data_IF_185346791474
#
_entry.id   IF_185346791474
#
_cell.length_a   1.000
_cell.length_b   1.000
_cell.length_c   1.000
_cell.angle_alpha   90.00
_cell.angle_beta   90.00
_cell.angle_gamma   90.00
#
_symmetry.space_group_name_H-M   'P 1'
#
loop_
_entity.id
_entity.type
_entity.pdbx_description
1 polymer ?
#
# COMPACT_ATOMS: atom_id res chain seq x y z
N UNK A 1 15.75 1.81 -18.45
CA UNK A 1 15.53 0.24 -18.43
C UNK A 1 13.78 0.04 -17.90
N UNK A 2 13.18 -0.20 -18.90
CA UNK A 2 11.82 -0.18 -18.60
C UNK A 2 11.66 -2.37 -18.36
N UNK A 3 11.62 -2.17 -16.88
CA UNK A 3 11.24 -3.97 -16.51
C UNK A 3 10.00 -4.20 -16.38
N UNK A 4 9.34 -4.61 -17.45
CA UNK A 4 8.30 -5.08 -17.43
C UNK A 4 7.52 -5.37 -15.87
N UNK A 5 6.01 -5.31 -15.68
CA UNK A 5 5.90 -5.66 -14.05
C UNK A 5 6.03 -7.37 -13.92
N UNK A 6 5.91 -7.99 -14.99
CA UNK A 6 5.89 -9.80 -15.00
C UNK A 6 7.84 -9.60 -14.97
N UNK A 7 8.29 -9.18 -15.47
CA UNK A 7 9.96 -9.41 -15.52
C UNK A 7 10.33 -8.88 -13.82
N UNK A 8 10.01 -7.93 -13.23
CA UNK A 8 10.47 -7.73 -12.01
C UNK A 8 10.10 -9.48 -11.12
N UNK A 9 8.87 -9.51 -11.13
CA UNK A 9 8.51 -10.61 -10.27
C UNK A 9 9.15 -11.82 -10.60
N UNK A 10 9.25 -12.50 -11.89
CA UNK A 10 10.46 -13.68 -12.69
C UNK A 10 11.41 -13.28 -11.92
N UNK A 11 12.07 -11.98 -12.01
CA UNK A 11 13.89 -11.90 -11.44
C UNK A 11 13.51 -12.13 -10.05
N UNK A 12 12.63 -11.65 -9.29
CA UNK A 12 12.39 -11.56 -7.59
C UNK A 12 12.52 -13.39 -7.60
N UNK A 13 11.26 -14.19 -8.05
CA UNK A 13 10.99 -15.50 -8.71
C UNK A 13 12.32 -16.17 -8.54
N UNK A 14 13.45 -15.97 -9.43
CA UNK A 14 14.41 -16.30 -9.82
C UNK A 14 15.46 -16.42 -9.13
N UNK A 15 15.36 -15.29 -8.28
CA UNK A 15 16.57 -15.09 -6.99
C UNK A 15 16.58 -16.21 -5.97
N UNK A 16 14.80 -16.63 -5.51
CA UNK A 16 14.86 -17.35 -4.66
C UNK A 16 15.35 -18.56 -5.09
N UNK A 17 15.68 -19.43 -6.23
CA UNK A 17 16.19 -20.45 -6.64
C UNK A 17 17.94 -20.64 -6.48
N UNK A 18 18.24 -19.28 -6.11
CA UNK A 18 19.87 -18.98 -6.05
C UNK A 18 20.49 -19.84 -4.81
N UNK A 19 21.55 -20.71 -4.98
CA UNK A 19 22.09 -21.29 -3.55
C UNK A 19 22.36 -20.30 -2.66
N UNK A 20 22.76 -19.14 -2.81
CA UNK A 20 22.66 -18.15 -2.03
C UNK A 20 21.55 -17.99 -0.68
N UNK A 21 20.23 -17.55 -1.97
CA UNK A 21 19.32 -17.16 -1.14
C UNK A 21 19.06 -18.50 -0.73
N UNK A 22 18.24 -19.60 -0.96
CA UNK A 22 18.32 -20.91 -0.23
C UNK A 22 19.51 -21.11 1.25
N UNK A 23 21.09 -20.86 1.43
CA UNK A 23 21.19 -20.87 2.28
C UNK A 23 20.72 -19.53 3.61
N UNK A 24 20.68 -18.42 3.03
CA UNK A 24 19.85 -17.43 3.91
C UNK A 24 18.40 -17.55 4.18
N UNK A 25 17.92 -18.77 3.25
CA UNK A 25 16.21 -18.73 3.98
C UNK A 25 16.17 -19.61 5.14
N UNK A 26 17.84 -20.64 4.91
CA UNK A 26 17.70 -21.76 5.84
C UNK A 26 18.49 -21.56 7.48
N UNK A 27 19.33 -20.14 7.13
CA UNK A 27 19.42 -19.04 8.71
C UNK A 27 18.19 -18.11 8.94
N UNK A 28 17.35 -18.45 8.15
CA UNK A 28 16.14 -17.22 8.80
C UNK A 28 14.68 -18.40 9.31
N UNK A 29 14.99 -19.93 9.14
CA UNK A 29 14.02 -20.80 9.59
C UNK A 29 14.76 -21.30 10.65
N UNK A 30 16.13 -20.97 10.76
CA UNK A 30 16.97 -21.52 12.13
C UNK A 30 16.53 -20.68 13.47
N UNK A 31 16.54 -19.28 12.88
CA UNK A 31 16.05 -18.00 14.27
C UNK A 31 14.63 -18.27 14.13
N UNK A 32 14.08 -18.58 13.19
CA UNK A 32 12.37 -18.11 13.59
C UNK A 32 11.62 -18.93 13.13
N UNK A 33 10.91 -19.58 14.74
CA UNK A 33 9.93 -20.55 15.00
C UNK A 33 8.49 -20.28 14.04
N UNK A 34 8.33 -19.76 13.61
CA UNK A 34 7.23 -19.43 12.66
C UNK A 34 7.72 -19.36 11.13
N UNK A 35 9.28 -19.66 10.47
CA UNK A 35 9.21 -20.01 9.59
C UNK A 35 10.10 -21.48 9.48
N UNK A 36 10.15 -21.98 11.03
CA UNK A 36 11.12 -23.65 11.16
C UNK A 36 10.30 -24.49 9.99
N UNK A 37 8.80 -24.57 10.09
CA UNK A 37 7.91 -25.77 9.00
C UNK A 37 8.47 -25.76 7.89
N UNK A 38 8.93 -24.78 7.10
CA UNK A 38 8.67 -24.51 5.31
C UNK A 38 10.00 -25.07 4.99
N UNK A 39 9.85 -26.30 4.29
CA UNK A 39 10.88 -26.62 3.57
C UNK A 39 11.78 -25.83 2.56
N UNK A 40 11.48 -24.92 2.12
CA UNK A 40 11.66 -23.90 0.78
C UNK A 40 10.63 -22.94 0.94
N UNK A 41 11.06 -21.85 0.22
CA UNK A 41 10.47 -20.63 -0.47
C UNK A 41 8.94 -20.92 -0.81
N UNK A 42 9.41 -21.70 -1.49
CA UNK A 42 7.77 -22.18 -2.86
C UNK A 42 6.78 -22.18 -1.61
N UNK A 43 6.97 -23.59 -0.35
CA UNK A 43 6.26 -23.85 0.49
C UNK A 43 5.94 -22.99 1.59
N UNK A 44 6.45 -21.99 1.49
CA UNK A 44 6.23 -20.73 2.33
C UNK A 44 5.19 -19.91 1.88
N UNK A 45 5.52 -19.40 0.26
CA UNK A 45 4.47 -18.53 -0.27
C UNK A 45 2.99 -19.38 -0.30
N UNK A 46 3.45 -20.54 -0.85
CA UNK A 46 1.93 -21.66 -1.15
C UNK A 46 1.26 -20.61 -0.60
N UNK A 47 1.36 -21.05 1.64
CA UNK A 47 0.53 -20.70 2.51
C UNK A 47 0.39 -19.17 2.91
N UNK A 48 1.31 -18.44 2.18
CA UNK A 48 0.88 -17.03 2.19
C UNK A 48 -0.35 -16.74 1.21
N UNK A 49 -0.23 -17.04 -0.48
CA UNK A 49 -1.11 -17.22 -0.91
C UNK A 49 -2.18 -17.76 -0.90
N UNK A 50 -2.42 -19.36 -0.49
CA UNK A 50 -3.55 -19.85 -0.08
C UNK A 50 -4.65 -19.62 0.42
N UNK A 51 -5.51 -19.77 0.13
CA UNK A 51 -7.36 -19.14 0.45
C UNK A 51 -7.28 -19.67 2.00
N UNK A 52 -7.01 -21.08 2.42
CA UNK A 52 -7.48 -22.20 3.20
C UNK A 52 -6.28 -21.22 4.72
N UNK A 53 -5.48 -21.02 4.92
CA UNK A 53 -4.62 -20.67 5.90
C UNK A 53 -5.51 -19.30 6.62
N UNK A 54 -5.10 -19.59 8.26
CA UNK A 54 -6.25 -18.33 8.95
C UNK A 54 -4.95 -17.31 9.00
N UNK A 55 -5.76 -16.20 8.30
CA UNK A 55 -4.98 -14.73 8.20
C UNK A 55 -4.05 -14.86 10.00
N UNK A 56 -4.48 -14.96 11.11
CA UNK A 56 -3.66 -14.80 11.98
C UNK A 56 -2.03 -15.61 11.56
N UNK A 57 -1.99 -16.90 11.03
CA UNK A 57 -0.96 -17.51 10.43
C UNK A 57 -0.03 -16.97 9.43
N UNK A 58 -0.58 -16.67 8.69
CA UNK A 58 -0.01 -15.75 7.05
C UNK A 58 0.28 -14.79 8.24
N UNK A 59 -0.14 -13.53 9.11
CA UNK A 59 0.56 -12.62 9.68
C UNK A 59 1.44 -12.93 10.49
N UNK A 60 1.93 -13.98 11.28
CA UNK A 60 2.67 -14.39 12.28
C UNK A 60 4.03 -14.76 11.07
N UNK A 61 3.57 -15.28 10.26
CA UNK A 61 5.20 -15.25 9.20
C UNK A 61 5.39 -13.94 8.42
N UNK A 62 4.30 -13.04 8.33
CA UNK A 62 4.95 -11.58 7.54
C UNK A 62 5.32 -10.78 8.29
N UNK A 63 5.42 -11.06 9.67
CA UNK A 63 5.76 -10.46 11.11
C UNK A 63 7.67 -10.86 11.07
N UNK A 64 7.18 -12.11 11.15
CA UNK A 64 8.95 -13.05 11.31
C UNK A 64 10.14 -12.01 10.31
N UNK A 65 9.06 -12.36 8.96
CA UNK A 65 10.19 -11.81 7.85
C UNK A 65 10.06 -9.96 7.77
N UNK A 66 9.44 -9.37 8.40
CA UNK A 66 9.31 -8.12 8.55
C UNK A 66 10.30 -8.20 9.45
N UNK A 67 10.61 -8.44 10.65
CA UNK A 67 11.72 -8.43 11.69
C UNK A 67 12.90 -8.42 11.02
N UNK A 68 12.79 -9.57 10.14
CA UNK A 68 14.35 -9.83 9.96
C UNK A 68 14.81 -9.11 8.38
N UNK A 69 13.78 -8.80 7.90
CA UNK A 69 14.33 -7.65 6.95
C UNK A 69 14.64 -6.48 7.75
N UNK A 70 14.24 -6.09 8.56
CA UNK A 70 14.60 -4.89 9.12
C UNK A 70 16.43 -4.65 10.31
N UNK A 71 17.04 -5.84 10.45
CA UNK A 71 18.01 -6.31 10.70
C UNK A 71 19.00 -6.23 10.03
N UNK A 72 20.41 -5.58 10.15
CA UNK A 72 21.38 -5.37 9.24
C UNK A 72 22.01 -6.88 9.37
N UNK A 73 21.01 -7.27 8.86
CA UNK A 73 22.13 -9.06 8.56
C UNK A 73 22.14 -9.94 7.23
N UNK A 74 22.95 -10.48 7.02
CA UNK A 74 22.97 -11.09 5.37
C UNK A 74 21.88 -11.83 5.31
N UNK A 75 20.83 -12.24 5.86
CA UNK A 75 19.11 -12.80 5.77
C UNK A 75 18.36 -11.69 5.89
N UNK A 76 18.52 -10.21 5.48
CA UNK A 76 17.75 -9.29 5.32
C UNK A 76 17.22 -9.16 4.31
N UNK A 77 18.14 -9.41 3.13
CA UNK A 77 17.95 -9.01 1.66
C UNK A 77 16.71 -10.51 1.56
N UNK A 78 17.25 -11.33 1.81
CA UNK A 78 16.44 -13.09 1.37
C UNK A 78 14.54 -12.73 2.12
N UNK A 79 14.67 -12.27 3.35
CA UNK A 79 13.55 -11.77 4.23
C UNK A 79 12.62 -10.45 3.05
N UNK A 80 13.04 -9.95 2.68
CA UNK A 80 12.87 -8.50 2.06
C UNK A 80 12.49 -9.42 0.54
N UNK A 81 12.85 -9.67 -0.27
CA UNK A 81 12.28 -10.73 -1.35
C UNK A 81 11.26 -11.46 -1.08
N UNK A 82 11.44 -12.19 -0.11
CA UNK A 82 10.06 -13.31 0.69
C UNK A 82 9.00 -12.62 0.49
N UNK A 83 9.31 -11.20 1.67
CA UNK A 83 7.51 -10.35 1.82
C UNK A 83 7.28 -9.68 0.42
N UNK A 84 8.58 -8.87 -0.72
CA UNK A 84 8.21 -8.25 -1.55
C UNK A 84 7.04 -9.22 -2.27
N UNK A 85 7.31 -10.93 -2.61
CA UNK A 85 6.88 -11.94 -3.27
C UNK A 85 5.49 -12.30 -2.69
N UNK A 86 5.63 -12.36 -1.75
CA UNK A 86 3.86 -12.79 -0.51
C UNK A 86 2.85 -11.68 -0.91
N UNK A 87 3.84 -10.24 -0.74
CA UNK A 87 2.54 -9.72 -0.84
C UNK A 87 2.15 -9.09 -2.61
N UNK A 88 2.94 -9.64 -3.42
CA UNK A 88 3.13 -9.78 -5.10
C UNK A 88 1.62 -9.55 -5.72
N UNK A 89 0.79 -9.96 -5.14
CA UNK A 89 -1.00 -10.06 -5.84
C UNK A 89 -1.40 -8.87 -5.50
N UNK A 90 -1.02 -8.24 -3.79
CA UNK A 90 -1.52 -7.20 -3.37
C UNK A 90 -0.98 -6.06 -4.20
N UNK A 91 0.28 -6.12 -3.76
CA UNK A 91 1.01 -4.57 -5.35
C UNK A 91 0.58 -4.50 -6.58
N UNK A 92 -0.01 -6.22 -7.24
CA UNK A 92 -0.06 -5.53 -8.46
C UNK A 92 -1.62 -5.35 -8.32
N UNK A 93 -2.54 -5.75 -7.62
CA UNK A 93 -3.67 -5.09 -7.93
C UNK A 93 -3.68 -3.33 -7.37
N UNK A 94 -2.94 -2.55 -6.07
CA UNK A 94 -2.46 -1.36 -6.27
C UNK A 94 -2.17 -1.21 -7.90
N UNK A 95 -0.81 -1.42 -8.12
CA UNK A 95 -0.10 -1.11 -9.25
C UNK A 95 -1.12 -0.82 -10.31
N UNK A 96 -2.28 -1.94 -10.62
CA UNK A 96 -3.80 -1.67 -11.53
C UNK A 96 -4.61 -0.14 -11.45
N UNK A 97 -5.13 -0.49 -9.61
CA UNK A 97 -5.20 0.86 -9.34
C UNK A 97 -4.80 2.11 -10.16
N UNK A 98 -3.51 2.37 -9.44
CA UNK A 98 -2.57 3.22 -10.20
C UNK A 98 -2.57 3.85 -11.61
N UNK A 99 -2.93 2.75 -12.31
CA UNK A 99 -2.33 3.05 -13.52
C UNK A 99 -4.14 3.28 -13.94
N UNK A 100 -5.08 2.62 -13.31
CA UNK A 100 -6.65 3.14 -14.09
C UNK A 100 -6.93 4.44 -13.39
N UNK A 101 -6.07 4.93 -12.72
CA UNK A 101 -6.37 6.44 -12.19
C UNK A 101 -4.90 7.59 -12.95
N UNK A 102 -4.64 6.74 -13.63
CA UNK A 102 -3.33 7.22 -14.59
C UNK A 102 -2.42 8.37 -13.73
N UNK A 103 -2.28 7.90 -12.59
CA UNK A 103 -0.87 8.47 -12.28
C UNK A 103 0.46 8.69 -12.57
N UNK A 104 0.95 8.43 -13.11
CA UNK A 104 1.91 8.02 -13.81
C UNK A 104 2.43 7.30 -14.88
N UNK A 105 3.78 7.36 -16.02
CA UNK A 105 3.33 5.87 -16.44
C UNK A 105 3.46 5.06 -15.91
N UNK A 106 3.12 3.62 -16.90
CA UNK A 106 3.46 2.29 -16.57
C UNK A 106 5.10 2.10 -15.99
N UNK A 107 6.04 2.28 -15.69
CA UNK A 107 7.06 1.91 -15.71
C UNK A 107 7.74 3.17 -14.37
N UNK A 108 6.71 4.47 -14.28
CA UNK A 108 7.21 4.74 -13.50
C UNK A 108 6.40 4.11 -11.87
N UNK A 109 5.15 4.36 -11.98
CA UNK A 109 4.18 3.50 -11.13
C UNK A 109 4.74 1.83 -10.81
N UNK A 110 5.37 1.51 -11.66
CA UNK A 110 5.78 0.23 -11.26
C UNK A 110 7.41 0.30 -10.35
N UNK A 111 8.22 0.82 -10.53
CA UNK A 111 8.95 1.20 -9.70
C UNK A 111 8.98 2.06 -8.58
N UNK A 112 7.87 3.03 -8.59
CA UNK A 112 7.28 3.70 -7.69
C UNK A 112 6.52 3.13 -6.08
N UNK A 113 5.68 1.70 -6.82
CA UNK A 113 5.02 0.68 -5.93
C UNK A 113 5.61 -0.12 -5.40
N UNK A 114 7.14 -0.24 -6.32
CA UNK A 114 8.27 -1.50 -5.19
C UNK A 114 9.20 -0.53 -4.37
N UNK A 115 9.55 0.60 -4.95
CA UNK A 115 10.61 1.39 -3.73
C UNK A 115 9.42 1.80 -2.58
N UNK A 116 7.91 2.49 -2.58
CA UNK A 116 7.58 2.44 -1.29
C UNK A 116 7.43 0.92 -0.82
N UNK A 117 7.00 -0.24 -1.55
CA UNK A 117 6.53 -1.14 -0.50
C UNK A 117 8.14 -1.44 0.34
N UNK A 118 9.13 -1.45 0.09
CA UNK A 118 10.64 -1.85 0.24
C UNK A 118 10.69 -1.09 1.34
N UNK A 119 10.59 0.52 1.50
CA UNK A 119 10.70 1.80 2.13
C UNK A 119 9.87 0.74 3.62
N UNK A 120 7.77 1.41 3.19
CA UNK A 120 7.52 1.16 4.08
C UNK A 120 7.34 -0.51 4.59
N UNK A 121 8.19 -1.76 4.42
CA UNK A 121 8.32 -2.86 5.04
C UNK A 121 9.72 -2.57 5.95
N UNK A 122 10.95 -1.89 5.60
CA UNK A 122 11.95 -1.56 6.54
C UNK A 122 11.41 -0.56 7.08
N UNK A 123 10.55 0.27 7.02
CA UNK A 123 9.98 1.53 8.22
C UNK A 123 8.74 1.14 9.25
N UNK A 124 8.64 -0.24 8.97
CA UNK A 124 6.87 -0.71 9.83
C UNK A 124 7.35 -1.22 11.23
N UNK A 125 6.94 -0.18 12.35
CA UNK A 125 6.71 -0.26 13.45
C UNK A 125 5.70 -1.51 13.64
N UNK A 126 6.44 -2.66 14.25
CA UNK A 126 5.64 -3.54 14.66
C UNK A 126 4.85 -3.72 16.04
N UNK A 127 5.46 -2.97 16.44
CA UNK A 127 4.59 -3.05 17.69
C UNK A 127 3.08 -2.55 17.85
N UNK A 128 2.69 -1.60 16.56
CA UNK A 128 1.68 -0.91 16.44
C UNK A 128 0.88 -1.47 15.65
N UNK A 129 1.53 -2.09 14.43
CA UNK A 129 0.98 -2.44 13.19
C UNK A 129 0.33 -4.30 13.73
N UNK A 130 -0.38 -4.55 13.57
CA UNK A 130 -1.27 -5.97 13.74
C UNK A 130 -1.93 -6.59 12.41
N UNK A 131 -1.87 -6.25 11.18
CA UNK A 131 -2.08 -6.63 10.26
C UNK A 131 -1.08 -6.22 8.99
N UNK A 132 -0.36 -6.77 8.63
CA UNK A 132 1.31 -6.53 8.07
C UNK A 132 0.66 -5.80 6.41
N UNK A 133 -0.14 -7.51 5.95
CA UNK A 133 0.13 -6.67 4.62
C UNK A 133 -0.75 -5.79 4.08
N UNK A 134 -2.40 -5.83 4.81
CA UNK A 134 -3.18 -4.56 4.19
C UNK A 134 -2.48 -3.55 4.80
N UNK A 135 -2.06 -3.19 6.16
CA UNK A 135 -1.21 -1.80 6.38
C UNK A 135 -0.03 -1.49 5.39
N UNK A 136 0.67 -2.28 4.98
CA UNK A 136 1.70 -2.33 4.03
C UNK A 136 0.83 -1.84 2.49
N UNK A 137 0.39 -2.73 2.02
CA UNK A 137 -0.15 -2.27 0.81
C UNK A 137 -1.41 -1.00 0.95
N UNK A 138 -2.11 -0.76 1.84
CA UNK A 138 -2.76 0.71 2.53
C UNK A 138 -1.73 1.47 1.73
N UNK A 139 -0.66 1.64 2.53
CA UNK A 139 0.56 2.66 2.99
C UNK A 139 1.18 3.13 1.77
N UNK A 140 1.68 2.03 1.08
CA UNK A 140 1.92 2.13 -0.73
C UNK A 140 1.13 2.70 -1.80
N UNK A 141 -0.39 2.25 -1.95
CA UNK A 141 -1.11 2.90 -2.47
C UNK A 141 -1.48 4.65 -2.31
N UNK A 142 -1.47 4.64 -0.84
CA UNK A 142 -1.89 6.43 -0.45
C UNK A 142 -0.81 7.36 -0.67
N UNK A 143 0.55 6.80 -0.48
CA UNK A 143 1.51 7.36 -0.84
C UNK A 143 1.91 7.52 -1.94
N UNK A 144 1.50 6.85 -2.87
CA UNK A 144 1.62 7.08 -3.96
C UNK A 144 0.59 7.92 -4.40
N UNK A 145 -0.58 7.79 -4.58
CA UNK A 145 -1.65 8.89 -4.56
C UNK A 145 -1.37 10.21 -3.98
N UNK A 146 -0.66 10.68 -2.75
CA UNK A 146 -0.02 11.93 -2.38
C UNK A 146 0.76 12.12 -2.82
N UNK A 147 1.92 11.45 -3.47
CA UNK A 147 3.08 11.50 -4.61
C UNK A 147 2.35 12.54 -6.06
N UNK A 148 1.31 11.95 -6.74
CA UNK A 148 0.61 12.24 -7.64
C UNK A 148 -0.22 13.43 -7.70
N UNK A 149 -0.74 13.41 -6.70
CA UNK A 149 -1.34 15.08 -6.15
C UNK A 149 -0.95 15.71 -6.03
N UNK A 150 0.17 15.74 -5.06
CA UNK A 150 1.21 16.48 -5.05
C UNK A 150 2.20 17.30 -5.96
N UNK A 151 2.29 16.11 -6.91
CA UNK A 151 3.17 16.67 -8.44
C UNK A 151 1.54 17.30 -9.43
N UNK A 152 1.04 17.04 -9.31
CA UNK A 152 -0.43 17.71 -10.29
C UNK A 152 -0.79 19.48 -9.90
N UNK A 153 -0.47 19.30 -8.26
CA UNK A 153 -1.24 20.98 -7.36
C UNK A 153 0.17 21.53 -7.85
N UNK A 154 1.20 21.47 -8.22
CA UNK A 154 2.65 21.84 -8.27
C UNK A 154 2.65 22.27 -9.70
N UNK A 155 2.30 21.25 -10.79
CA UNK A 155 2.02 21.76 -12.40
C UNK A 155 0.51 22.68 -12.09
N UNK A 156 -0.02 22.47 -11.61
CA UNK A 156 -1.49 23.58 -11.24
C UNK A 156 -1.55 25.29 -10.91
N UNK A 157 0.05 25.31 -10.20
CA UNK A 157 -0.01 26.59 -9.11
C UNK A 157 1.19 27.29 -10.58
N UNK A 158 1.84 26.68 -11.08
CA UNK A 158 2.72 27.12 -11.97
C UNK A 158 2.67 27.28 -13.30
N UNK A 159 1.39 27.43 -13.72
CA UNK A 159 0.59 27.85 -14.72
C UNK A 159 1.01 27.78 -16.56
N UNK A 160 1.44 26.36 -16.67
CA UNK A 160 0.85 26.11 -18.12
C UNK A 160 0.61 24.60 -18.31
N UNK A 161 -1.09 24.28 -18.31
CA UNK A 161 -1.36 23.30 -18.85
C UNK A 161 -3.31 23.56 -19.42
N UNK A 162 -2.67 23.34 -20.42
CA UNK A 162 -4.01 22.53 -21.69
C UNK A 162 -4.90 22.12 -20.84
N UNK A 163 -6.31 22.80 -20.53
CA UNK A 163 -7.43 22.00 -19.63
C UNK A 163 -8.27 20.89 -20.33
N UNK A 164 -7.64 20.33 -21.12
CA UNK A 164 -7.84 18.79 -21.57
C UNK A 164 -6.85 17.81 -21.39
N UNK A 165 -5.38 18.36 -20.09
CA UNK A 165 -5.20 17.46 -19.94
C UNK A 165 -5.35 16.76 -18.81
N UNK A 166 -6.32 17.08 -18.18
CA UNK A 166 -6.82 17.15 -17.02
C UNK A 166 -7.99 16.11 -16.88
N UNK A 167 -8.06 15.35 -17.40
CA UNK A 167 -8.55 13.76 -18.30
C UNK A 167 -9.48 13.02 -16.74
N UNK A 168 -10.34 13.65 -15.75
CA UNK A 168 -11.17 13.30 -14.74
C UNK A 168 -12.14 12.33 -15.47
N UNK A 169 -11.36 10.90 -15.76
CA UNK A 169 -11.93 10.05 -15.57
C UNK A 169 -12.70 9.31 -14.04
N UNK A 170 -13.46 10.25 -14.00
CA UNK A 170 -14.23 9.85 -12.84
C UNK A 170 -15.48 9.87 -12.99
N UNK A 171 -16.31 9.27 -14.41
CA UNK A 171 -17.57 10.16 -14.62
C UNK A 171 -18.91 9.70 -14.27
N UNK A 172 -18.91 8.99 -13.61
CA UNK A 172 -20.54 8.48 -12.46
C UNK A 172 -19.90 7.86 -11.32
N UNK A 173 -19.06 6.62 -11.57
CA UNK A 173 -18.91 6.20 -10.35
C UNK A 173 -18.79 7.03 -8.42
N UNK A 174 -17.44 7.94 -9.47
CA UNK A 174 -17.13 8.70 -7.90
C UNK A 174 -17.81 10.12 -7.93
N UNK A 175 -18.38 10.76 -8.68
CA UNK A 175 -19.94 11.41 -8.15
C UNK A 175 -21.04 10.93 -7.42
N UNK A 176 -21.39 9.59 -8.01
CA UNK A 176 -22.09 8.60 -6.75
C UNK A 176 -21.96 8.47 -5.67
N UNK A 177 -20.42 8.34 -5.07
CA UNK A 177 -19.37 8.35 -4.13
C UNK A 177 -19.57 9.24 -3.33
N UNK A 178 -19.44 10.63 -4.18
CA UNK A 178 -19.21 11.62 -3.76
C UNK A 178 -20.43 12.15 -2.75
N UNK A 179 -21.27 12.07 -3.30
CA UNK A 179 -22.78 12.11 -3.08
C UNK A 179 -22.85 11.53 -2.28
N UNK A 180 -22.82 10.18 -1.90
CA UNK A 180 -23.50 9.54 -1.13
C UNK A 180 -22.35 9.57 0.54
N UNK A 181 -21.30 9.51 0.53
CA UNK A 181 -20.25 9.82 1.36
C UNK A 181 -20.71 11.47 1.70
N UNK A 182 -21.11 12.74 0.70
CA UNK A 182 -21.61 13.52 1.31
C UNK A 182 -22.86 13.53 1.82
N UNK A 183 -23.96 12.64 1.68
CA UNK A 183 -25.18 12.81 2.26
C UNK A 183 -24.88 11.54 3.67
N UNK A 184 -24.01 11.17 3.79
CA UNK A 184 -24.01 10.38 4.83
C UNK A 184 -23.03 11.17 6.15
N UNK A 185 -21.74 11.88 5.96
CA UNK A 185 -21.27 12.52 6.59
C UNK A 185 -21.49 13.92 6.12
N UNK A 186 -21.91 14.22 5.36
CA UNK A 186 -22.10 16.03 5.47
C UNK A 186 -21.12 16.72 5.07
N UNK A 187 -20.81 17.79 5.56
CA UNK A 187 -19.62 18.80 5.03
C UNK A 187 -18.44 18.32 5.63
N UNK A 188 -18.23 17.17 6.19
CA UNK A 188 -16.81 16.86 6.30
C UNK A 188 -16.68 15.45 4.99
N UNK A 189 -17.47 15.47 4.11
CA UNK A 189 -17.21 14.43 3.11
C UNK A 189 -16.32 14.91 2.34
N UNK A 190 -16.14 16.12 1.69
CA UNK A 190 -14.80 16.19 1.01
C UNK A 190 -13.53 15.76 1.47
N UNK A 191 -13.52 16.33 2.67
CA UNK A 191 -12.53 15.96 3.55
C UNK A 191 -11.92 14.74 3.74
N UNK A 192 -12.84 13.72 4.33
CA UNK A 192 -12.96 11.74 3.98
C UNK A 192 -12.85 11.79 2.63
N UNK A 193 -12.89 12.03 1.35
CA UNK A 193 -12.70 11.68 0.23
C UNK A 193 -11.33 12.46 -0.17
N UNK A 194 -11.26 13.48 0.07
CA UNK A 194 -9.48 14.06 -0.44
C UNK A 194 -8.29 12.95 0.91
N UNK A 195 -8.89 12.82 1.72
CA UNK A 195 -7.96 12.04 2.68
C UNK A 195 -8.17 10.58 2.47
N UNK A 196 -8.71 9.77 2.28
CA UNK A 196 -9.14 8.39 2.06
C UNK A 196 -8.87 8.22 0.38
N UNK A 197 -9.45 8.79 -0.62
CA UNK A 197 -9.65 8.53 -1.43
C UNK A 197 -8.32 9.42 -2.66
N UNK A 198 -8.43 10.90 -2.74
CA UNK A 198 -7.60 11.22 -3.13
C UNK A 198 -5.75 11.16 -2.49
N UNK A 199 -5.87 10.67 -1.42
CA UNK A 199 -4.51 10.75 -0.58
C UNK A 199 -4.14 11.33 0.33
N UNK A 200 -4.56 12.34 0.05
CA UNK A 200 -3.68 13.92 1.03
C UNK A 200 -3.82 13.65 2.82
N UNK A 201 -2.92 14.13 3.27
CA UNK A 201 -2.89 13.94 4.34
C UNK A 201 -4.05 14.84 4.79
N UNK A 202 -4.42 14.78 6.38
CA UNK A 202 -5.47 16.01 6.58
C UNK A 202 -4.62 17.58 7.18
N UNK A 203 -3.38 17.74 7.46
CA UNK A 203 -2.36 19.10 7.17
C UNK A 203 -2.46 19.51 5.61
N UNK A 204 -2.18 18.54 5.18
CA UNK A 204 -2.12 19.13 3.54
C UNK A 204 -3.65 19.92 2.98
N UNK A 205 -4.87 18.88 3.80
CA UNK A 205 -6.10 19.67 2.80
C UNK A 205 -6.38 20.54 4.08
N UNK A 206 -6.04 20.67 5.15
CA UNK A 206 -6.58 21.61 6.32
C UNK A 206 -6.62 23.03 5.59
N UNK A 207 -5.44 23.24 5.17
CA UNK A 207 -5.34 25.06 4.63
C UNK A 207 -6.05 24.95 3.29
N UNK A 208 -6.25 23.96 2.56
CA UNK A 208 -7.05 24.18 1.09
C UNK A 208 -8.55 24.50 1.48
N UNK A 209 -9.00 24.23 2.75
CA UNK A 209 -10.55 23.54 3.23
C UNK A 209 -10.88 24.66 4.33
N UNK A 210 -9.78 25.84 4.64
CA UNK A 210 -9.73 26.72 5.66
C UNK A 210 -9.94 26.45 7.01
N UNK A 211 -9.25 25.16 7.42
CA UNK A 211 -9.09 24.60 8.78
C UNK A 211 -7.95 24.72 9.11
N UNK A 212 -7.83 24.73 10.73
CA UNK A 212 -6.84 24.61 11.25
C UNK A 212 -6.35 23.11 11.55
N UNK A 213 -4.94 22.78 11.37
CA UNK A 213 -5.18 20.66 11.73
C UNK A 213 -5.43 20.24 12.15
N UNK A 214 -5.35 20.75 13.45
CA UNK A 214 -6.15 20.27 14.50
C UNK A 214 -7.40 20.10 14.17
N UNK A 215 -8.29 20.66 13.58
CA UNK A 215 -9.66 20.75 13.30
C UNK A 215 -10.12 19.85 12.27
N UNK A 216 -9.43 19.56 11.34
CA UNK A 216 -9.05 18.52 10.13
C UNK A 216 -9.03 17.46 11.08
N UNK A 217 -7.97 16.98 11.83
CA UNK A 217 -7.76 15.82 12.46
C UNK A 217 -8.89 15.40 12.90
N UNK A 218 -9.69 16.16 14.12
CA UNK A 218 -10.72 16.14 14.75
C UNK A 218 -12.15 15.84 13.53
N UNK A 219 -12.57 16.57 12.52
CA UNK A 219 -13.37 16.52 11.86
C UNK A 219 -13.15 14.93 11.15
N UNK A 220 -12.08 14.54 10.63
CA UNK A 220 -11.81 13.34 10.02
C UNK A 220 -12.29 12.19 10.74
N UNK A 221 -11.73 12.29 11.79
CA UNK A 221 -11.95 11.41 13.03
C UNK A 221 -13.45 10.83 13.29
N UNK A 222 -14.44 12.20 13.48
CA UNK A 222 -15.68 11.89 13.70
C UNK A 222 -16.49 11.52 12.45
N UNK A 223 -15.87 12.14 10.98
CA UNK A 223 -16.96 11.55 10.05
C UNK A 223 -16.09 10.18 9.67
N UNK A 224 -15.01 9.52 10.46
CA UNK A 224 -14.39 8.15 10.03
C UNK A 224 -15.20 6.92 10.94
N UNK A 225 -15.91 7.56 11.78
CA UNK A 225 -16.32 6.91 12.67
C UNK A 225 -18.15 6.95 12.23
N UNK A 226 -18.73 8.16 12.34
CA UNK A 226 -20.48 7.93 11.21
C UNK A 226 -20.30 7.18 10.34
N UNK A 227 -19.22 7.06 9.31
CA UNK A 227 -19.26 6.30 7.92
C UNK A 227 -19.24 4.77 8.34
N UNK A 228 -18.64 4.49 9.70
CA UNK A 228 -18.79 3.17 10.49
C UNK A 228 -19.70 2.73 11.07
N UNK A 229 -20.35 3.57 12.06
CA UNK A 229 -21.65 3.32 12.49
C UNK A 229 -22.81 3.36 11.19
N UNK A 230 -22.71 4.05 10.34
CA UNK A 230 -23.27 3.76 9.42
C UNK A 230 -23.34 2.55 8.51
N UNK A 231 -22.33 2.04 8.10
CA UNK A 231 -21.78 0.81 7.70
C UNK A 231 -22.41 -0.64 8.26
N UNK A 232 -22.20 -0.27 9.50
CA UNK A 232 -22.38 -1.10 10.91
C UNK A 232 -24.04 -1.48 11.03
N UNK A 233 -24.92 -0.57 10.66
CA UNK A 233 -26.10 -0.45 10.54
C UNK A 233 -26.89 -1.28 9.15
N UNK A 234 -26.18 -1.27 8.08
CA UNK A 234 -26.60 -2.05 6.91
C UNK A 234 -26.26 -3.42 6.84
N UNK A 235 -25.29 -3.97 7.96
CA UNK A 235 -24.88 -5.30 7.76
C UNK A 235 -25.70 -6.03 8.88
#
# INVERSE_FOLDING_TARGET
>A
MSFEWHEIHDSLVMTTNTLRFQKSFQSLRRGNPALADFVDPAALLDVLHGAVDPAERKNRILRALTSAAQVDDPASECALTLLLLALWPGLDAVRRRLLWRKTGSPDDVSSDVLARATETLRGLDLRRVSRIAATVLRNVERDALRAHCRETARWRSVGDVDPDAVGSTCGAEAIFLRRDVEQLIGRDGDLVLRVAVDGFTQSEIAGTLGLSEAAARKRYQRAKRRLREAFDEFV
#
